data_IF_515701043723
#
_entry.id   IF_515701043723
#
_cell.length_a   1.000
_cell.length_b   1.000
_cell.length_c   1.000
_cell.angle_alpha   90.00
_cell.angle_beta   90.00
_cell.angle_gamma   90.00
#
_symmetry.space_group_name_H-M   'P 1'
#
loop_
_entity.id
_entity.type
_entity.pdbx_description
1 polymer ?
#
# COMPACT_ATOMS: atom_id res chain seq x y z
N UNK A 1 4.93 21.27 -19.80
CA UNK A 1 5.32 22.43 -19.09
C UNK A 1 3.93 22.71 -18.04
N UNK A 2 3.89 22.09 -16.26
CA UNK A 2 2.45 22.11 -15.76
C UNK A 2 1.96 21.05 -15.98
N UNK A 3 2.21 19.93 -15.10
CA UNK A 3 1.74 18.47 -14.22
C UNK A 3 0.38 18.78 -13.38
N UNK A 4 -0.80 18.67 -13.46
CA UNK A 4 -1.89 18.85 -12.94
C UNK A 4 -1.94 17.69 -11.79
N UNK A 5 -1.43 18.53 -11.30
CA UNK A 5 -1.57 18.20 -9.71
C UNK A 5 -3.17 18.44 -8.72
N UNK A 6 -4.16 17.58 -9.78
CA UNK A 6 -5.19 17.59 -8.60
C UNK A 6 -5.08 17.82 -7.05
N UNK A 7 -4.04 18.70 -5.79
CA UNK A 7 -4.99 18.90 -4.67
C UNK A 7 -6.21 18.68 -4.46
N UNK A 8 -7.08 18.12 -4.62
CA UNK A 8 -8.52 18.19 -4.26
C UNK A 8 -8.58 18.53 -2.28
N UNK A 9 -8.09 20.20 -2.09
CA UNK A 9 -8.52 20.29 -0.41
C UNK A 9 -9.97 20.78 -0.48
N UNK A 10 -10.45 19.61 -0.09
CA UNK A 10 -12.04 19.98 0.67
C UNK A 10 -11.70 19.45 2.36
N UNK A 11 -12.65 20.72 3.16
CA UNK A 11 -12.81 20.13 4.84
C UNK A 11 -14.01 19.39 4.29
N UNK A 12 -14.49 18.88 5.58
CA UNK A 12 -15.81 18.36 5.78
C UNK A 12 -15.91 16.92 6.98
N UNK A 13 -16.24 17.23 8.29
CA UNK A 13 -16.96 16.71 9.08
C UNK A 13 -17.55 15.18 8.98
N UNK A 14 -16.63 14.22 9.22
CA UNK A 14 -16.94 12.76 9.30
C UNK A 14 -16.07 12.28 9.87
N UNK A 15 -15.78 11.75 10.62
CA UNK A 15 -14.32 10.77 11.20
C UNK A 15 -13.41 9.56 10.92
N UNK A 16 -13.56 9.80 9.88
CA UNK A 16 -12.55 9.45 8.85
C UNK A 16 -11.36 10.39 8.55
N UNK A 17 -10.14 9.92 9.10
CA UNK A 17 -9.02 10.30 8.43
C UNK A 17 -8.26 10.08 7.93
N UNK A 18 -8.27 11.66 7.61
CA UNK A 18 -7.73 12.29 5.87
C UNK A 18 -6.60 11.43 5.08
N UNK A 19 -6.74 10.21 4.43
CA UNK A 19 -5.99 9.54 3.13
C UNK A 19 -5.02 10.58 2.89
N UNK A 20 -4.42 11.16 3.28
CA UNK A 20 -3.66 11.59 2.40
C UNK A 20 -2.63 10.58 2.03
N UNK A 21 -2.52 10.64 0.45
CA UNK A 21 -1.82 10.09 -0.65
C UNK A 21 -0.35 9.76 0.15
N UNK A 22 0.00 8.07 0.24
CA UNK A 22 1.07 7.86 0.84
C UNK A 22 2.11 8.54 -0.37
N UNK A 23 2.93 9.57 -0.10
CA UNK A 23 3.48 10.33 -0.88
C UNK A 23 5.57 9.85 0.10
N UNK A 24 5.27 8.89 0.13
CA UNK A 24 6.27 8.05 1.13
C UNK A 24 7.35 7.30 -0.12
N UNK A 25 8.71 7.55 -0.21
CA UNK A 25 9.67 6.82 -0.77
C UNK A 25 9.98 5.52 -0.39
N UNK A 26 9.58 4.43 -0.67
CA UNK A 26 9.68 2.60 0.29
C UNK A 26 11.16 2.77 -0.75
N UNK A 27 12.06 1.84 -0.04
CA UNK A 27 13.29 1.98 -0.88
C UNK A 27 13.13 0.56 -1.96
N UNK A 28 13.49 0.27 -2.96
CA UNK A 28 13.46 -1.39 -3.31
C UNK A 28 13.63 -2.50 -2.72
N UNK A 29 15.23 -1.69 -2.37
CA UNK A 29 15.86 -3.08 -1.67
C UNK A 29 15.11 -3.25 0.04
N UNK A 30 14.72 -2.67 0.33
CA UNK A 30 13.37 -2.67 1.90
C UNK A 30 12.06 -3.58 1.37
N UNK A 31 11.54 -3.71 -0.18
CA UNK A 31 10.64 -4.11 -0.52
C UNK A 31 11.13 -5.68 -0.60
N UNK A 32 12.02 -5.82 -1.64
CA UNK A 32 12.42 -7.15 -1.68
C UNK A 32 12.69 -7.87 -0.28
N UNK A 33 13.35 -7.40 0.53
CA UNK A 33 13.74 -7.39 2.09
C UNK A 33 12.57 -8.31 2.58
N UNK A 34 11.69 -7.43 2.64
CA UNK A 34 10.50 -7.69 3.24
C UNK A 34 9.71 -8.81 2.92
N UNK A 35 9.70 -9.19 1.43
CA UNK A 35 8.89 -10.02 0.97
C UNK A 35 9.85 -11.30 0.88
N UNK A 36 10.79 -11.35 1.33
CA UNK A 36 11.61 -11.91 1.24
C UNK A 36 11.68 -13.21 -0.07
N UNK A 37 11.32 -12.73 -0.98
CA UNK A 37 10.90 -13.50 -1.84
C UNK A 37 11.71 -12.85 -3.28
N UNK A 38 12.20 -13.39 -4.74
CA UNK A 38 12.79 -12.86 -5.91
C UNK A 38 12.28 -12.10 -6.91
N UNK A 39 12.47 -11.52 -7.33
CA UNK A 39 11.23 -10.99 -8.26
C UNK A 39 10.87 -11.61 -9.23
N UNK A 40 11.02 -13.07 -9.40
CA UNK A 40 10.59 -13.88 -10.04
C UNK A 40 9.14 -14.57 -9.05
N UNK A 41 9.66 -14.25 -7.77
CA UNK A 41 8.01 -14.90 -6.96
C UNK A 41 6.55 -14.62 -7.56
N UNK A 42 5.82 -15.21 -7.43
CA UNK A 42 4.36 -15.19 -7.96
C UNK A 42 3.78 -14.03 -7.64
N UNK A 43 4.09 -13.59 -6.30
CA UNK A 43 3.55 -12.36 -5.31
C UNK A 43 3.89 -10.90 -6.17
N UNK A 44 5.29 -10.97 -6.31
CA UNK A 44 6.02 -9.54 -6.80
C UNK A 44 5.12 -9.62 -8.56
N UNK A 45 4.94 -10.47 -9.48
CA UNK A 45 4.72 -10.36 -10.71
C UNK A 45 3.24 -10.22 -11.04
N UNK A 46 2.44 -11.15 -9.78
CA UNK A 46 1.03 -11.04 -9.88
C UNK A 46 0.66 -9.40 -9.22
N UNK A 47 1.49 -8.80 -7.93
CA UNK A 47 1.47 -7.61 -7.52
C UNK A 47 1.42 -6.48 -8.46
N UNK A 48 2.70 -6.56 -8.92
CA UNK A 48 2.83 -5.48 -10.57
C UNK A 48 1.60 -6.12 -11.36
N UNK A 49 0.73 -7.02 -11.39
CA UNK A 49 0.04 -6.69 -12.84
C UNK A 49 -1.29 -6.56 -11.71
N UNK A 50 -1.47 -6.45 -10.67
CA UNK A 50 -2.53 -5.88 -9.69
C UNK A 50 -2.72 -4.21 -9.95
N UNK A 51 -1.24 -3.76 -9.64
CA UNK A 51 -0.86 -2.34 -9.71
C UNK A 51 -1.11 -1.86 -10.72
N UNK A 52 -0.87 -2.72 -12.13
CA UNK A 52 -1.30 -1.83 -13.61
C UNK A 52 -2.43 -2.04 -13.84
N UNK A 53 -3.40 -3.02 -13.31
CA UNK A 53 -4.59 -2.90 -13.74
C UNK A 53 -5.39 -1.40 -13.04
N UNK A 54 -4.33 -0.70 -11.76
CA UNK A 54 -5.47 -0.03 -11.04
C UNK A 54 -6.32 -0.62 -10.28
N UNK A 55 -6.31 -1.38 -9.53
CA UNK A 55 -6.94 -2.17 -9.01
C UNK A 55 -6.44 -1.94 -7.15
N UNK A 56 -5.54 -1.17 -6.98
CA UNK A 56 -5.34 -0.73 -5.82
C UNK A 56 -6.04 0.85 -5.79
N UNK A 57 -7.27 0.94 -5.26
CA UNK A 57 -8.26 2.46 -5.59
C UNK A 57 -8.04 3.11 -4.41
N UNK A 58 -7.57 2.72 -3.22
CA UNK A 58 -7.30 4.00 -1.97
C UNK A 58 -5.60 3.44 -1.36
N UNK A 59 -5.18 3.88 -1.20
CA UNK A 59 -3.89 3.92 -0.10
C UNK A 59 -3.56 4.92 0.86
N UNK A 60 -3.77 5.59 2.14
CA UNK A 60 -3.42 6.32 2.47
C UNK A 60 -3.02 6.38 3.95
N UNK A 61 -2.20 7.17 4.44
CA UNK A 61 -2.21 6.89 5.99
C UNK A 61 -3.33 6.96 6.79
N UNK A 62 -3.37 6.11 7.83
CA UNK A 62 -4.18 6.26 8.87
C UNK A 62 -4.03 7.39 9.91
N UNK A 63 -2.62 7.07 10.66
CA UNK A 63 -2.05 7.01 12.38
C UNK A 63 -0.57 7.51 11.59
N UNK A 64 0.17 8.76 12.62
CA UNK A 64 1.53 8.74 12.57
C UNK A 64 1.81 9.18 14.47
N UNK A 65 2.54 8.13 14.91
CA UNK A 65 2.86 8.44 16.38
C UNK A 65 4.15 8.06 16.10
N UNK A 66 5.05 8.94 16.19
CA UNK A 66 6.51 9.08 16.65
C UNK A 66 7.18 8.51 15.54
N UNK A 67 7.42 7.32 15.20
CA UNK A 67 8.43 6.67 14.07
C UNK A 67 7.34 5.51 13.22
N UNK A 68 6.53 5.49 13.68
CA UNK A 68 5.26 3.93 13.25
C UNK A 68 4.45 5.06 12.49
N UNK A 69 4.43 4.78 11.38
CA UNK A 69 3.56 5.29 10.40
C UNK A 69 2.23 4.32 10.08
N UNK A 70 1.14 4.11 10.42
CA UNK A 70 0.29 3.32 10.39
C UNK A 70 -0.51 3.43 8.82
N UNK A 71 -0.68 2.95 7.84
CA UNK A 71 -1.31 2.88 6.65
C UNK A 71 -2.43 1.71 6.13
N UNK A 72 -3.36 2.51 5.61
CA UNK A 72 -4.54 1.27 5.05
C UNK A 72 -4.61 1.91 3.50
N UNK A 73 -4.68 0.93 2.93
CA UNK A 73 -4.87 0.56 1.48
C UNK A 73 -6.38 -0.29 1.21
N UNK A 74 -7.32 -0.17 0.18
CA UNK A 74 -8.29 -0.93 -0.89
C UNK A 74 -7.73 -1.35 -2.15
N UNK A 75 -7.65 -2.92 -2.34
CA UNK A 75 -7.82 -3.49 -3.71
C UNK A 75 -9.09 -4.24 -3.74
N UNK A 76 -9.26 -3.93 -5.35
CA UNK A 76 -10.41 -4.83 -5.57
C UNK A 76 -9.94 -6.35 -6.21
N UNK A 77 -11.13 -7.14 -5.62
CA UNK A 77 -10.74 -8.36 -6.24
C UNK A 77 -10.25 -8.76 -7.65
N UNK A 78 -10.12 -9.73 -8.01
CA UNK A 78 -9.19 -10.14 -9.73
C UNK A 78 -10.25 -10.93 -9.98
N UNK A 79 -11.28 -11.85 -9.34
CA UNK A 79 -12.25 -12.65 -9.59
C UNK A 79 -13.59 -12.18 -9.44
N UNK A 80 -13.84 -11.18 -8.20
CA UNK A 80 -15.06 -10.87 -8.52
C UNK A 80 -15.28 -9.14 -8.22
N UNK A 81 -15.19 -8.32 -9.09
CA UNK A 81 -15.00 -6.81 -8.87
C UNK A 81 -15.79 -6.46 -8.46
N UNK A 82 -16.76 -7.21 -8.40
CA UNK A 82 -18.58 -6.61 -7.31
C UNK A 82 -18.43 -6.57 -6.34
N UNK A 83 -17.38 -7.58 -5.43
CA UNK A 83 -17.56 -7.93 -4.41
C UNK A 83 -16.44 -7.32 -3.90
N UNK A 84 -16.69 -6.95 -2.03
CA UNK A 84 -16.40 -6.26 -1.11
C UNK A 84 -14.18 -6.08 -1.28
N UNK A 85 -13.89 -4.83 -1.53
CA UNK A 85 -12.38 -5.05 -1.70
C UNK A 85 -11.71 -5.03 -0.53
N UNK A 86 -10.49 -5.96 -0.76
CA UNK A 86 -9.31 -6.41 -0.11
C UNK A 86 -8.93 -5.05 0.87
N UNK A 87 -9.14 -5.31 2.04
CA UNK A 87 -8.77 -4.05 3.09
C UNK A 87 -6.87 -4.60 3.63
N UNK A 88 -6.01 -3.46 3.12
CA UNK A 88 -4.70 -3.77 3.40
C UNK A 88 -4.37 -3.03 4.65
N UNK A 89 -3.55 -3.25 5.39
CA UNK A 89 -3.31 -2.64 7.07
C UNK A 89 -1.59 -3.04 6.79
N UNK A 90 -1.13 -1.81 7.03
CA UNK A 90 0.20 -1.81 7.11
C UNK A 90 1.04 -0.73 8.18
N UNK A 91 2.39 -1.18 9.04
CA UNK A 91 2.97 -0.46 9.74
C UNK A 91 4.63 0.18 8.99
N UNK A 92 4.81 0.95 8.78
CA UNK A 92 6.07 1.31 8.17
C UNK A 92 6.90 2.23 9.43
N UNK A 93 8.10 1.84 9.33
CA UNK A 93 8.60 2.65 10.87
C UNK A 93 9.57 3.27 9.53
N UNK A 94 9.34 5.05 10.18
CA UNK A 94 9.97 6.19 9.74
C UNK A 94 11.16 6.11 10.28
N UNK A 95 12.77 6.36 9.91
CA UNK A 95 14.01 6.19 11.01
C UNK A 95 14.33 7.53 10.09
N UNK A 96 15.28 7.90 10.43
CA UNK A 96 16.62 9.18 9.71
C UNK A 96 17.06 8.33 8.26
N UNK A 97 17.47 6.96 8.59
CA UNK A 97 17.79 6.05 7.64
C UNK A 97 16.96 5.78 6.17
N UNK A 98 15.89 5.86 6.76
CA UNK A 98 14.54 5.85 5.54
C UNK A 98 12.95 4.77 6.38
N UNK A 99 12.81 4.47 5.35
CA UNK A 99 11.06 3.78 5.54
C UNK A 99 11.34 2.23 5.50
N UNK A 100 11.58 1.58 6.95
CA UNK A 100 10.87 0.21 7.16
C UNK A 100 9.82 -0.31 7.16
N UNK A 101 9.54 -1.94 6.33
CA UNK A 101 8.20 -2.12 6.53
C UNK A 101 8.41 -3.30 7.96
N UNK A 102 7.49 -2.81 8.91
CA UNK A 102 7.50 -3.28 10.17
C UNK A 102 6.09 -4.32 10.12
N UNK A 103 4.88 -4.48 9.76
CA UNK A 103 4.12 -5.58 9.33
C UNK A 103 2.75 -4.83 8.15
N UNK A 104 2.77 -5.85 7.78
CA UNK A 104 1.37 -5.90 6.56
C UNK A 104 0.50 -7.02 6.86
N UNK A 105 -1.19 -6.29 6.66
CA UNK A 105 -1.93 -7.58 6.61
C UNK A 105 -3.00 -7.13 5.89
N UNK A 106 -3.26 -8.57 4.97
CA UNK A 106 -4.83 -8.10 4.02
C UNK A 106 -6.12 -9.19 4.22
N UNK A 107 -6.70 -8.68 4.55
CA UNK A 107 -8.11 -9.31 4.21
C UNK A 107 -8.07 -10.74 3.20
N UNK A 108 -7.43 -10.85 2.31
CA UNK A 108 -7.45 -11.75 1.53
C UNK A 108 -6.98 -13.57 2.07
N UNK A 109 -7.40 -14.33 1.43
CA UNK A 109 -6.66 -15.50 2.18
C UNK A 109 -5.85 -15.81 2.59
N UNK A 110 -4.59 -15.38 1.82
CA UNK A 110 -3.33 -15.79 1.51
C UNK A 110 -2.39 -14.13 2.24
N UNK A 111 -3.14 -13.15 2.98
CA UNK A 111 -2.74 -12.35 3.47
C UNK A 111 -2.08 -12.15 4.81
N UNK A 112 -2.67 -13.14 5.73
CA UNK A 112 -2.04 -12.95 6.99
C UNK A 112 -0.68 -13.69 7.03
N UNK A 113 0.19 -14.24 5.94
CA UNK A 113 1.30 -14.33 5.86
C UNK A 113 2.11 -12.84 5.27
N UNK A 114 1.51 -12.05 5.21
CA UNK A 114 2.44 -10.93 4.32
C UNK A 114 2.91 -10.71 3.15
N UNK A 115 2.44 -11.73 2.29
CA UNK A 115 3.33 -12.02 1.14
C UNK A 115 2.11 -11.94 0.21
N UNK A 116 1.15 -11.54 -0.02
CA UNK A 116 0.00 -11.58 -0.96
C UNK A 116 0.18 -10.56 -2.09
N UNK A 117 -0.51 -10.90 -2.93
CA UNK A 117 -0.22 -10.39 -4.28
C UNK A 117 -1.10 -9.11 -4.30
N UNK A 118 -1.88 -8.65 -3.24
CA UNK A 118 -2.62 -7.69 -2.88
C UNK A 118 -1.59 -6.58 -2.23
N UNK A 119 -0.94 -7.14 -1.37
CA UNK A 119 0.02 -6.41 -0.27
C UNK A 119 1.03 -6.51 -1.30
N UNK A 120 1.94 -6.75 -2.30
CA UNK A 120 3.13 -5.95 -2.94
C UNK A 120 2.48 -5.35 -4.00
N UNK A 121 1.43 -5.25 -4.38
CA UNK A 121 0.93 -4.03 -5.11
C UNK A 121 0.69 -3.31 -4.22
N UNK A 122 0.30 -2.89 -3.44
CA UNK A 122 0.61 -1.60 -2.21
C UNK A 122 1.68 -1.00 -1.96
N UNK A 123 2.96 -2.14 -2.03
CA UNK A 123 4.29 -1.99 -1.38
C UNK A 123 5.02 -0.86 -2.72
N UNK A 124 4.89 -1.63 -4.01
CA UNK A 124 4.97 -1.01 -4.81
C UNK A 124 4.52 0.07 -5.55
N UNK A 125 3.22 0.30 -5.31
CA UNK A 125 2.82 1.59 -4.94
C UNK A 125 3.53 2.73 -4.14
N UNK A 126 3.73 2.03 -2.90
CA UNK A 126 4.45 3.28 -2.55
C UNK A 126 6.26 3.23 -2.72
N UNK A 127 6.74 2.70 -4.17
CA UNK A 127 7.85 2.81 -4.18
C UNK A 127 8.17 3.88 -5.10
N UNK A 128 6.38 4.25 -5.84
CA UNK A 128 6.28 5.23 -6.99
C UNK A 128 6.40 6.41 -6.53
#
# INVERSE_FOLDING_TARGET
MARNCVACFSIDYFGVIFIKLVNMKLGLLEYFSYVSNSEYSRCVSEGEAVLNAGHVILCGKTKQEGSLLETVALCLQTSALSAEPHKIQGVFEINNDGVKISKFNCSCKAGNGGKCKHISAVLIYCTR
#
